data_IF_056940051065
#
_entry.id   IF_056940051065
#
_cell.length_a   1.000
_cell.length_b   1.000
_cell.length_c   1.000
_cell.angle_alpha   90.00
_cell.angle_beta   90.00
_cell.angle_gamma   90.00
#
_symmetry.space_group_name_H-M   'P 1'
#
loop_
_entity.id
_entity.type
_entity.pdbx_description
1 polymer ?
#
# COMPACT_ATOMS: atom_id res chain seq x y z
N UNK A 1 -36.66 -4.37 15.02
CA UNK A 1 -35.40 -4.63 15.17
C UNK A 1 -34.36 -5.18 14.98
N UNK A 2 -34.89 -6.57 13.95
CA UNK A 2 -34.20 -7.34 13.18
C UNK A 2 -33.58 -6.67 11.96
N UNK A 3 -34.26 -5.31 11.38
CA UNK A 3 -34.11 -5.05 10.02
C UNK A 3 -32.98 -3.99 10.69
N UNK A 4 -33.02 -3.33 11.73
CA UNK A 4 -31.78 -2.29 12.36
C UNK A 4 -30.62 -2.89 12.48
N UNK A 5 -30.78 -3.96 12.92
CA UNK A 5 -29.34 -4.92 13.27
C UNK A 5 -28.86 -5.66 12.03
N UNK A 6 -29.70 -5.70 11.26
CA UNK A 6 -29.13 -6.33 10.17
C UNK A 6 -28.51 -5.07 9.13
N UNK A 7 -29.20 -3.86 9.19
CA UNK A 7 -28.65 -2.70 8.81
C UNK A 7 -27.74 -2.28 9.38
N UNK A 8 -27.25 -1.70 10.64
CA UNK A 8 -25.64 -2.10 10.85
C UNK A 8 -24.88 -3.18 10.39
N UNK A 9 -25.47 -4.18 10.50
CA UNK A 9 -24.11 -5.13 10.18
C UNK A 9 -23.59 -4.90 9.13
N UNK A 10 -24.46 -4.73 7.97
CA UNK A 10 -24.11 -4.32 6.41
C UNK A 10 -23.47 -3.30 6.07
N UNK A 11 -23.83 -2.21 7.39
CA UNK A 11 -22.48 -0.71 7.17
C UNK A 11 -21.35 -1.22 7.76
N UNK A 12 -21.34 -2.03 8.81
CA UNK A 12 -19.85 -2.61 9.16
C UNK A 12 -19.20 -3.42 8.75
N UNK A 13 -20.05 -4.64 7.69
CA UNK A 13 -19.17 -5.02 6.67
C UNK A 13 -18.68 -4.04 5.39
N UNK A 14 -19.58 -3.40 5.22
CA UNK A 14 -18.72 -2.21 4.25
C UNK A 14 -17.94 -1.85 4.53
N UNK A 15 -17.63 -1.30 5.52
CA UNK A 15 -16.94 -0.15 6.35
C UNK A 15 -15.48 -1.43 6.30
N UNK A 16 -15.40 -2.56 6.83
CA UNK A 16 -14.43 -3.62 6.83
C UNK A 16 -13.81 -4.12 5.54
N UNK A 17 -14.84 -3.94 4.86
CA UNK A 17 -14.13 -4.16 3.41
C UNK A 17 -14.02 -3.25 2.69
N UNK A 18 -14.03 -1.83 2.93
CA UNK A 18 -13.43 -1.04 2.29
C UNK A 18 -11.93 -0.75 3.09
N UNK A 19 -11.87 -0.65 4.22
CA UNK A 19 -10.37 -0.58 4.56
C UNK A 19 -9.08 -2.35 3.91
N UNK A 20 -10.07 -3.30 4.10
CA UNK A 20 -9.28 -4.76 3.58
C UNK A 20 -9.04 -4.17 2.02
N UNK A 21 -9.66 -3.56 1.06
CA UNK A 21 -9.27 -3.25 -0.12
C UNK A 21 -8.12 -2.23 -0.14
N UNK A 22 -8.52 -1.44 0.38
CA UNK A 22 -7.25 -0.49 0.56
C UNK A 22 -5.83 -0.57 0.75
N UNK A 23 -6.36 -1.56 1.96
CA UNK A 23 -4.55 -2.17 2.53
C UNK A 23 -3.82 -3.07 1.41
N UNK A 24 -4.96 -4.27 0.92
CA UNK A 24 -4.67 -5.13 -0.44
C UNK A 24 -3.68 -4.14 -1.78
N UNK A 25 -4.71 -2.96 -2.19
CA UNK A 25 -4.20 -2.36 -2.93
C UNK A 25 -2.66 -1.76 -2.54
N UNK A 26 -2.40 -1.61 -1.42
CA UNK A 26 -1.21 -0.76 -0.99
C UNK A 26 -0.33 -2.04 -1.25
N UNK A 27 -0.85 -3.13 -0.97
CA UNK A 27 0.67 -4.05 -0.84
C UNK A 27 0.72 -4.55 -2.23
N UNK A 28 -0.12 -4.71 -2.81
CA UNK A 28 0.19 -4.89 -4.44
C UNK A 28 0.86 -3.69 -5.11
N UNK A 29 0.45 -2.11 -4.93
CA UNK A 29 1.66 -1.50 -4.91
C UNK A 29 2.92 -1.42 -4.89
N UNK A 30 2.64 -1.70 -3.58
CA UNK A 30 4.79 -1.95 -2.88
C UNK A 30 5.08 -3.08 -3.66
N UNK A 31 4.41 -4.38 -3.85
CA UNK A 31 4.67 -5.51 -4.91
C UNK A 31 5.44 -5.17 -5.75
N UNK A 32 4.48 -4.26 -6.67
CA UNK A 32 4.93 -4.04 -8.28
C UNK A 32 5.91 -3.25 -8.35
N UNK A 33 6.26 -2.02 -7.41
CA UNK A 33 7.35 -1.17 -6.95
C UNK A 33 8.40 -2.32 -7.17
N UNK A 34 8.60 -2.72 -5.73
CA UNK A 34 9.64 -3.91 -5.69
C UNK A 34 9.92 -4.34 -6.60
N UNK A 35 9.07 -5.03 -7.59
CA UNK A 35 9.53 -5.44 -8.89
C UNK A 35 10.22 -5.26 -9.40
N UNK A 36 9.84 -3.73 -9.88
CA UNK A 36 10.21 -3.11 -10.50
C UNK A 36 11.80 -1.94 -11.06
N UNK A 37 11.99 -2.05 -9.62
CA UNK A 37 13.11 -1.63 -8.98
C UNK A 37 14.29 -2.56 -9.18
N UNK A 38 13.78 -3.62 -8.79
CA UNK A 38 14.81 -5.20 -8.71
C UNK A 38 14.85 -4.98 -10.42
N UNK A 39 14.18 -5.18 -10.87
CA UNK A 39 14.05 -5.96 -12.59
C UNK A 39 15.01 -4.59 -13.06
N UNK A 40 15.24 -3.42 -12.80
CA UNK A 40 15.99 -2.09 -13.58
C UNK A 40 17.17 -2.12 -12.96
N UNK A 41 17.25 -2.92 -11.62
CA UNK A 41 18.81 -3.23 -10.98
C UNK A 41 19.41 -2.25 -9.88
N UNK A 42 18.10 -1.57 -9.59
CA UNK A 42 18.33 -0.71 -8.06
C UNK A 42 17.88 -1.53 -6.96
N UNK A 43 18.63 -0.91 -5.94
CA UNK A 43 18.26 -1.70 -4.56
C UNK A 43 16.70 -1.42 -4.37
N UNK A 44 15.93 -1.94 -4.15
CA UNK A 44 14.43 -1.49 -3.73
C UNK A 44 14.10 -0.82 -2.36
N UNK A 45 14.97 -1.90 -1.77
CA UNK A 45 14.60 -1.31 -0.17
C UNK A 45 14.96 -0.01 0.01
N UNK A 46 16.31 0.76 -0.63
CA UNK A 46 16.90 1.94 -0.23
C UNK A 46 16.18 2.99 -1.23
N UNK A 47 15.62 2.68 -2.43
CA UNK A 47 14.72 3.55 -3.37
C UNK A 47 13.32 3.85 -2.31
N UNK A 48 12.56 2.59 -1.48
CA UNK A 48 11.70 2.88 -1.95
C UNK A 48 12.03 3.86 0.02
N UNK A 49 12.59 3.24 0.78
CA UNK A 49 13.17 4.22 2.38
C UNK A 49 13.18 5.43 1.34
N UNK A 50 13.94 6.09 0.53
CA UNK A 50 14.40 7.72 0.20
C UNK A 50 12.73 8.07 -0.53
N UNK A 51 12.14 7.27 -0.80
CA UNK A 51 10.63 7.93 -1.50
C UNK A 51 9.89 8.32 -0.04
N UNK A 52 10.11 6.94 0.63
CA UNK A 52 8.82 7.31 2.06
C UNK A 52 9.31 8.57 2.74
N UNK A 53 10.59 8.68 3.09
CA UNK A 53 11.34 10.07 3.51
C UNK A 53 11.59 11.40 3.02
N UNK A 54 11.18 11.59 1.66
CA UNK A 54 11.38 12.85 1.08
C UNK A 54 10.15 12.90 0.29
N UNK A 55 9.55 12.14 0.20
CA UNK A 55 8.21 12.16 -1.04
C UNK A 55 8.40 12.51 -2.45
N UNK A 56 9.61 12.32 -2.60
CA UNK A 56 10.64 12.53 -4.09
C UNK A 56 9.80 11.62 -5.12
N UNK A 57 9.37 11.12 -6.03
CA UNK A 57 8.82 10.58 -6.89
C UNK A 57 10.02 9.31 -7.88
N UNK A 58 11.33 10.45 -8.23
CA UNK A 58 12.00 9.98 -8.78
C UNK A 58 13.21 9.30 -7.86
N UNK A 59 12.61 9.15 -7.40
CA UNK A 59 13.27 7.47 -6.06
C UNK A 59 12.57 6.18 -6.79
N UNK A 60 11.34 6.21 -7.31
CA UNK A 60 10.98 5.41 -8.30
C UNK A 60 10.85 5.09 -9.52
N UNK A 61 11.52 4.15 -10.39
CA UNK A 61 11.45 3.79 -11.70
C UNK A 61 10.24 4.15 -12.13
N UNK A 62 10.12 4.97 -13.43
CA UNK A 62 8.81 4.78 -14.14
C UNK A 62 8.73 3.33 -14.86
N UNK A 63 9.35 2.20 -14.67
CA UNK A 63 9.02 0.79 -15.37
C UNK A 63 7.74 0.30 -14.60
N UNK A 64 6.91 -0.23 -15.45
CA UNK A 64 5.88 -0.86 -15.48
C UNK A 64 4.36 -0.03 -14.46
N UNK A 65 5.18 1.68 -14.72
CA UNK A 65 4.49 2.93 -14.14
C UNK A 65 4.49 2.36 -13.03
N UNK A 66 5.41 2.30 -12.21
CA UNK A 66 5.57 1.51 -10.72
C UNK A 66 5.29 3.27 -10.19
N UNK A 67 6.36 4.02 -10.67
CA UNK A 67 5.94 5.57 -10.53
C UNK A 67 4.31 6.11 -10.04
N UNK A 68 3.61 6.00 -11.24
CA UNK A 68 2.50 6.29 -11.22
C UNK A 68 1.10 5.68 -10.29
N UNK A 69 1.88 4.46 -9.71
CA UNK A 69 1.43 3.69 -8.90
C UNK A 69 1.40 3.97 -7.47
N UNK A 70 2.81 4.37 -7.13
CA UNK A 70 3.28 4.91 -5.80
C UNK A 70 2.62 5.63 -5.10
N UNK A 71 2.39 6.86 -6.39
CA UNK A 71 1.79 8.66 -5.58
C UNK A 71 0.55 7.93 -5.64
N UNK A 72 -0.23 7.48 -5.82
CA UNK A 72 -1.59 6.79 -5.95
C UNK A 72 -1.98 6.83 -4.31
N UNK A 73 -0.89 6.62 -3.59
CA UNK A 73 -1.14 6.07 -2.09
C UNK A 73 -0.44 7.25 -1.18
N UNK A 74 -0.91 7.42 0.27
CA UNK A 74 -0.34 8.11 0.90
C UNK A 74 0.88 7.70 1.53
N UNK A 75 1.89 8.11 1.78
CA UNK A 75 3.30 7.65 2.40
C UNK A 75 2.97 7.15 3.56
N UNK A 76 1.90 7.82 4.41
CA UNK A 76 2.04 6.62 5.32
C UNK A 76 1.29 5.84 5.43
N UNK A 77 0.16 5.44 4.33
CA UNK A 77 0.05 4.20 4.52
C UNK A 77 0.51 3.09 4.03
N UNK A 78 1.52 3.43 3.42
CA UNK A 78 2.82 2.49 2.81
C UNK A 78 3.29 1.91 3.96
N UNK A 79 3.85 2.89 4.69
CA UNK A 79 4.60 2.91 6.06
C UNK A 79 4.04 1.91 6.98
N UNK A 80 2.40 2.30 7.03
CA UNK A 80 1.18 1.47 8.02
C UNK A 80 1.69 0.29 7.61
N UNK A 81 1.58 -0.49 6.05
CA UNK A 81 1.44 -1.83 5.98
C UNK A 81 2.69 -2.67 5.90
N UNK A 82 3.62 -1.48 5.63
CA UNK A 82 5.12 -2.58 5.78
C UNK A 82 5.31 -2.35 7.51
N UNK A 83 5.08 -1.35 8.15
CA UNK A 83 5.83 -1.80 9.75
C UNK A 83 4.03 -3.43 10.65
N UNK A 84 2.91 -3.19 9.88
CA UNK A 84 2.10 -4.04 10.17
C UNK A 84 2.31 -5.77 9.69
N UNK A 85 2.78 -5.54 8.41
CA UNK A 85 3.25 -7.16 7.99
C UNK A 85 4.74 -7.34 9.12
N UNK A 86 5.79 -6.41 9.24
CA UNK A 86 7.24 -6.27 9.66
C UNK A 86 6.96 -7.40 11.36
N UNK A 87 5.78 -6.55 12.20
CA UNK A 87 5.09 -6.95 13.00
C UNK A 87 4.23 -8.47 13.45
N UNK A 88 3.73 -8.32 12.48
CA UNK A 88 2.97 -10.14 12.36
C UNK A 88 4.02 -11.15 11.85
N UNK A 89 5.09 -10.80 11.41
CA UNK A 89 5.84 -11.53 11.72
C UNK A 89 7.34 -11.78 12.02
N UNK A 90 6.99 -11.28 13.47
CA UNK A 90 7.88 -11.22 14.65
C UNK A 90 7.33 -12.51 15.28
#
# INVERSE_FOLDING_TARGET
>A
MREERWAMSINETMKINLEHDKEKEVREIIKDVYEALSVKGYDPISQIVGYIMSGDPTYITSHNSARTKIVKVERDEILEELVKNYIKNI
#
